data_IF_867973144735
#
_entry.id   IF_867973144735
#
_cell.length_a   1.000
_cell.length_b   1.000
_cell.length_c   1.000
_cell.angle_alpha   90.00
_cell.angle_beta   90.00
_cell.angle_gamma   90.00
#
_symmetry.space_group_name_H-M   'P 1'
#
loop_
_entity.id
_entity.type
_entity.pdbx_description
1 polymer ?
#
# COMPACT_ATOMS: atom_id res chain seq x y z
N UNK A 1 13.78 -5.55 -11.98
CA UNK A 1 12.72 -6.21 -11.74
C UNK A 1 11.85 -5.51 -10.82
N UNK A 2 11.12 -4.27 -11.34
CA UNK A 2 9.87 -4.28 -9.76
C UNK A 2 9.09 -4.48 -9.37
N UNK A 3 9.32 -4.24 -7.88
CA UNK A 3 8.36 -5.06 -7.34
C UNK A 3 7.14 -3.71 -6.74
N UNK A 4 5.74 -4.46 -7.08
CA UNK A 4 4.33 -3.64 -6.64
C UNK A 4 4.00 -4.62 -5.48
N UNK A 5 3.47 -3.78 -4.21
CA UNK A 5 2.86 -4.17 -3.37
C UNK A 5 1.90 -3.63 -3.25
N UNK A 6 0.79 -4.22 -2.99
CA UNK A 6 -0.20 -3.94 -3.03
C UNK A 6 -0.78 -4.24 -1.21
N UNK A 7 -0.86 -2.83 -0.73
CA UNK A 7 -1.46 -2.27 0.84
C UNK A 7 -2.80 -2.05 0.98
N UNK A 8 -3.94 -3.36 1.47
CA UNK A 8 -4.94 -3.43 1.15
C UNK A 8 -5.23 -2.92 2.91
N UNK A 9 -5.92 -1.87 3.15
CA UNK A 9 -6.70 -1.60 4.30
C UNK A 9 -8.03 -2.44 4.65
N UNK A 10 -7.87 -3.78 4.89
CA UNK A 10 -9.23 -4.71 5.50
C UNK A 10 -9.68 -4.86 7.08
N UNK A 11 -9.55 -2.92 7.64
CA UNK A 11 -10.49 -2.55 8.64
C UNK A 11 -11.82 -2.66 8.34
N UNK A 12 -12.64 -2.66 9.66
CA UNK A 12 -13.86 -2.71 9.46
C UNK A 12 -14.35 -1.59 9.07
N UNK A 13 -14.09 -0.38 9.04
CA UNK A 13 -14.52 0.50 8.46
C UNK A 13 -14.59 0.70 6.87
N UNK A 14 -14.19 -0.41 6.02
CA UNK A 14 -14.21 -0.60 4.54
C UNK A 14 -15.28 -1.03 4.46
N UNK A 15 -16.24 -1.38 4.89
CA UNK A 15 -17.41 -2.25 4.78
C UNK A 15 -18.54 -1.33 4.71
N UNK A 16 -18.33 -0.04 4.99
CA UNK A 16 -19.10 1.18 4.56
C UNK A 16 -19.62 1.14 3.12
N UNK A 17 -20.74 1.72 2.34
CA UNK A 17 -21.33 1.02 1.25
C UNK A 17 -21.52 2.16 0.60
N UNK A 18 -20.89 2.26 -0.98
CA UNK A 18 -21.34 3.33 -1.48
C UNK A 18 -22.26 3.65 -2.54
N UNK A 19 -22.60 4.45 -3.14
CA UNK A 19 -23.86 4.13 -3.84
C UNK A 19 -24.40 3.81 -4.57
N UNK A 20 -23.09 2.57 -5.39
CA UNK A 20 -23.28 1.62 -6.11
C UNK A 20 -23.65 0.34 -5.33
N UNK A 21 -23.65 0.42 -3.84
CA UNK A 21 -24.22 -1.04 -2.92
C UNK A 21 -22.88 -1.60 -2.91
N UNK A 22 -21.94 -1.73 -3.41
CA UNK A 22 -20.71 -2.29 -3.45
C UNK A 22 -19.96 -1.47 -1.74
N UNK A 23 -19.17 -2.59 -1.24
CA UNK A 23 -18.21 -2.02 -0.42
C UNK A 23 -16.85 -1.08 -0.77
N UNK A 24 -16.64 -0.81 0.14
CA UNK A 24 -15.00 0.12 -0.21
C UNK A 24 -14.30 -1.01 -0.32
N UNK A 25 -14.03 -2.08 0.61
CA UNK A 25 -12.94 -3.48 0.18
C UNK A 25 -13.59 -3.88 -1.45
N UNK A 26 -14.45 -4.02 -1.89
CA UNK A 26 -14.93 -4.80 -3.36
C UNK A 26 -14.33 -3.79 -4.25
N UNK A 27 -14.51 -2.72 -3.74
CA UNK A 27 -14.10 -1.32 -4.86
C UNK A 27 -12.34 -1.33 -4.55
N UNK A 28 -11.98 -1.03 -3.81
CA UNK A 28 -10.24 -1.64 -3.40
C UNK A 28 -9.93 -2.97 -4.93
N UNK A 29 -10.44 -4.13 -4.16
CA UNK A 29 -9.93 -5.45 -4.70
C UNK A 29 -10.35 -5.02 -6.47
N UNK A 30 -11.81 -4.92 -6.91
CA UNK A 30 -11.58 -4.29 -7.98
C UNK A 30 -10.66 -3.39 -8.69
N UNK A 31 -10.31 -2.28 -8.35
CA UNK A 31 -9.55 -1.81 -8.33
C UNK A 31 -7.71 -2.11 -9.04
N UNK A 32 -7.83 -2.99 -7.89
CA UNK A 32 -6.35 -3.67 -8.09
C UNK A 32 -6.16 -4.83 -9.37
N UNK A 33 -7.77 -5.88 -9.62
CA UNK A 33 -7.76 -6.25 -10.49
C UNK A 33 -7.02 -5.76 -11.72
N UNK A 34 -8.10 -3.97 -11.94
CA UNK A 34 -8.12 -3.50 -13.07
C UNK A 34 -6.77 -3.11 -13.40
N UNK A 35 -6.23 -2.65 -12.55
CA UNK A 35 -4.41 -2.75 -12.39
C UNK A 35 -3.65 -3.23 -12.69
N UNK A 36 -3.89 -4.73 -12.40
CA UNK A 36 -3.09 -5.63 -13.31
C UNK A 36 -3.41 -6.12 -14.21
N UNK A 37 -4.59 -6.22 -14.83
CA UNK A 37 -4.84 -6.43 -16.30
C UNK A 37 -4.56 -5.23 -16.95
N UNK A 38 -4.40 -4.17 -16.49
CA UNK A 38 -4.01 -2.77 -17.29
C UNK A 38 -2.44 -2.93 -17.45
N UNK A 39 -1.27 -3.09 -16.67
CA UNK A 39 0.17 -3.46 -16.46
C UNK A 39 -0.21 -4.63 -16.87
N UNK A 40 -0.67 -5.77 -17.58
CA UNK A 40 -0.28 -6.65 -18.29
C UNK A 40 -0.17 -6.46 -19.18
N UNK A 41 -0.81 -5.73 -20.10
CA UNK A 41 -0.76 -4.91 -21.52
C UNK A 41 0.44 -4.90 -21.88
N UNK A 42 1.65 -4.05 -21.15
CA UNK A 42 2.79 -3.39 -21.30
C UNK A 42 3.87 -4.52 -21.06
N UNK A 43 4.42 -5.01 -22.18
CA UNK A 43 5.68 -6.39 -22.27
C UNK A 43 6.59 -5.38 -20.98
N UNK A 44 7.24 -4.51 -20.85
CA UNK A 44 8.08 -4.77 -19.45
C UNK A 44 7.45 -5.26 -18.71
N UNK A 45 5.67 -5.19 -18.28
CA UNK A 45 5.75 -5.81 -16.81
C UNK A 45 5.62 -7.38 -16.66
N UNK A 46 6.70 -8.38 -17.85
CA UNK A 46 6.94 -9.61 -17.36
C UNK A 46 7.65 -10.18 -16.68
N UNK A 47 8.43 -9.34 -15.45
CA UNK A 47 9.39 -8.96 -14.64
C UNK A 47 8.75 -8.63 -13.44
N UNK A 48 7.71 -8.25 -13.62
CA UNK A 48 7.22 -7.81 -12.45
C UNK A 48 6.22 -8.40 -10.84
N UNK A 49 6.79 -8.53 -9.91
CA UNK A 49 6.36 -9.46 -8.86
C UNK A 49 5.67 -8.60 -8.07
N UNK A 50 4.54 -8.88 -7.69
CA UNK A 50 3.33 -8.61 -7.02
C UNK A 50 3.33 -9.23 -5.40
N UNK A 51 3.13 -8.50 -4.45
CA UNK A 51 2.90 -9.10 -2.93
C UNK A 51 1.86 -7.94 -2.28
N UNK A 52 1.13 -8.76 -1.51
CA UNK A 52 -0.44 -8.55 -0.80
C UNK A 52 -0.16 -8.32 0.66
N UNK A 53 -0.48 -7.47 1.26
CA UNK A 53 -0.50 -6.88 2.63
C UNK A 53 -1.72 -6.37 3.07
N UNK A 54 -1.88 -6.72 4.35
CA UNK A 54 -3.38 -6.57 4.67
C UNK A 54 -3.09 -5.85 6.24
N UNK A 55 -4.23 -5.31 6.65
CA UNK A 55 -4.09 -4.84 8.62
C UNK A 55 -3.48 -5.62 9.45
N UNK A 56 -3.71 -6.99 9.04
CA UNK A 56 -3.64 -7.76 10.39
C UNK A 56 -2.21 -8.09 10.82
N UNK A 57 -1.81 -8.93 11.99
CA UNK A 57 -0.67 -8.73 12.46
C UNK A 57 0.41 -9.90 11.79
N UNK A 58 1.63 -9.42 12.04
CA UNK A 58 2.69 -10.55 11.41
C UNK A 58 2.56 -11.98 12.33
N UNK A 59 2.32 -12.67 11.47
CA UNK A 59 2.86 -12.87 10.51
C UNK A 59 1.78 -13.03 9.04
N UNK A 60 0.58 -13.12 9.90
CA UNK A 60 -1.22 -13.62 9.05
C UNK A 60 -1.39 -11.84 8.02
N UNK A 61 -1.14 -10.58 8.61
CA UNK A 61 -0.89 -9.65 7.81
C UNK A 61 0.06 -10.07 6.11
N UNK A 62 1.12 -10.89 5.86
CA UNK A 62 1.12 -11.11 4.25
C UNK A 62 1.07 -12.39 3.82
N UNK A 63 0.19 -11.74 2.88
CA UNK A 63 -1.11 -12.70 1.83
C UNK A 63 -0.24 -13.28 1.02
N UNK A 64 0.95 -12.30 0.27
CA UNK A 64 1.43 -12.78 -0.93
C UNK A 64 2.77 -12.52 -0.56
N UNK A 65 3.89 -13.15 -0.73
CA UNK A 65 4.98 -12.35 -0.65
C UNK A 65 6.18 -12.87 -1.11
N UNK A 66 7.37 -12.89 -1.50
CA UNK A 66 8.59 -13.14 -2.29
C UNK A 66 8.69 -14.71 -3.18
N UNK A 67 8.36 -15.57 -2.56
CA UNK A 67 8.06 -16.93 -3.36
C UNK A 67 6.73 -16.87 -3.81
N UNK A 68 5.56 -16.19 -3.73
CA UNK A 68 4.17 -16.47 -4.30
C UNK A 68 4.17 -16.16 -5.46
N UNK A 69 3.19 -17.26 -6.35
CA UNK A 69 2.58 -16.80 -7.89
C UNK A 69 1.51 -16.09 -7.93
N UNK A 70 1.55 -15.49 -9.25
CA UNK A 70 0.07 -14.59 -9.59
C UNK A 70 -0.71 -15.39 -9.21
N UNK A 71 -1.40 -16.37 -9.20
CA UNK A 71 -2.37 -17.35 -8.92
C UNK A 71 -2.37 -17.31 -7.51
N UNK A 72 -1.43 -17.39 -6.16
CA UNK A 72 -1.74 -17.34 -4.92
C UNK A 72 -2.17 -15.86 -4.92
N UNK A 73 -1.81 -15.02 -5.06
CA UNK A 73 -2.19 -13.56 -4.98
C UNK A 73 -3.64 -13.35 -5.70
N UNK A 74 -4.10 -13.51 -6.72
CA UNK A 74 -5.57 -13.66 -7.28
C UNK A 74 -5.92 -14.69 -6.01
N UNK A 75 -5.66 -14.94 -5.45
CA UNK A 75 -7.01 -16.07 -4.50
C UNK A 75 -6.85 -14.93 -3.29
N UNK A 76 -5.48 -15.01 -2.61
CA UNK A 76 -5.90 -14.12 -1.34
C UNK A 76 -6.46 -12.63 -1.62
N UNK A 77 -5.99 -12.20 -2.61
CA UNK A 77 -6.75 -11.02 -2.82
C UNK A 77 -8.20 -10.92 -2.75
N UNK A 78 -9.08 -12.01 -3.17
CA UNK A 78 -10.65 -12.48 -3.78
C UNK A 78 -11.01 -12.79 -2.25
N UNK A 79 -10.33 -13.66 -1.19
CA UNK A 79 -10.44 -13.58 -0.10
C UNK A 79 -10.32 -12.80 1.39
N UNK A 80 -9.86 -11.69 0.95
CA UNK A 80 -9.67 -10.61 1.76
C UNK A 80 -10.91 -10.33 2.12
N UNK A 81 -10.97 -10.07 3.86
CA UNK A 81 -12.22 -9.77 4.54
C UNK A 81 -11.75 -8.53 5.40
N UNK A 82 -13.52 -7.45 4.98
CA UNK A 82 -12.72 -6.36 6.30
C UNK A 82 -13.49 -6.54 7.20
N UNK A 83 -12.64 -6.74 8.52
CA UNK A 83 -12.68 -7.20 9.94
C UNK A 83 -11.15 -6.45 10.28
N UNK A 84 -11.35 -5.89 11.84
CA UNK A 84 -10.06 -5.54 12.07
C UNK A 84 -10.20 -4.32 12.37
N UNK A 85 -8.80 -3.41 12.93
CA UNK A 85 -8.73 -2.23 13.36
C UNK A 85 -7.79 -1.43 11.77
N UNK A 86 -7.99 0.25 11.80
CA UNK A 86 -6.81 0.13 10.87
C UNK A 86 -5.45 0.79 11.75
N UNK A 87 -4.97 -0.15 11.52
CA UNK A 87 -3.19 -0.12 11.97
C UNK A 87 -2.22 0.00 11.13
N UNK A 88 -2.60 1.18 10.16
CA UNK A 88 -1.87 1.15 8.94
C UNK A 88 0.18 1.61 9.13
N UNK A 89 0.16 1.84 10.27
CA UNK A 89 1.39 2.45 10.79
C UNK A 89 2.44 0.90 10.40
N UNK A 90 1.77 -0.28 11.70
CA UNK A 90 2.09 -1.50 11.86
C UNK A 90 2.55 -1.87 10.38
N UNK A 91 1.15 -2.20 9.34
CA UNK A 91 1.34 -2.82 8.24
C UNK A 91 2.20 -2.12 7.32
N UNK A 92 2.37 -0.74 7.05
CA UNK A 92 3.40 -0.27 6.46
C UNK A 92 4.93 -0.31 6.85
N UNK A 93 5.27 -0.54 8.39
CA UNK A 93 6.57 -0.86 8.98
C UNK A 93 6.77 -2.35 8.10
N UNK A 94 5.77 -3.40 8.52
CA UNK A 94 5.64 -4.63 7.74
C UNK A 94 5.84 -4.72 6.40
N UNK A 95 5.68 -3.88 5.83
CA UNK A 95 5.50 -4.09 3.79
C UNK A 95 7.17 -3.42 4.33
N UNK A 96 8.04 -2.63 4.43
CA UNK A 96 9.22 -2.17 4.44
C UNK A 96 9.99 -2.59 5.16
N UNK A 97 9.93 -3.62 6.02
CA UNK A 97 10.21 -4.64 6.28
C UNK A 97 10.84 -5.67 5.32
N UNK A 98 9.92 -6.14 5.05
CA UNK A 98 9.24 -7.38 3.68
C UNK A 98 10.23 -7.03 2.43
N UNK A 99 10.17 -5.81 1.99
CA UNK A 99 11.15 -5.18 1.23
C UNK A 99 12.68 -5.21 1.41
N UNK A 100 13.50 -4.65 2.21
CA UNK A 100 14.32 -4.51 2.82
C UNK A 100 15.32 -5.73 2.82
N UNK A 101 13.89 -6.82 3.63
CA UNK A 101 14.81 -8.08 3.95
C UNK A 101 15.40 -8.62 2.40
N UNK A 102 15.05 -8.61 1.30
CA UNK A 102 15.61 -8.95 -0.05
C UNK A 102 16.54 -8.14 -0.16
N UNK A 103 16.74 -7.34 0.17
CA UNK A 103 17.73 -6.29 -0.60
C UNK A 103 19.41 -6.20 0.62
N UNK A 104 18.83 -6.50 1.64
CA UNK A 104 20.02 -7.25 2.29
C UNK A 104 20.95 -8.67 1.92
N UNK A 105 19.91 -9.61 1.67
CA UNK A 105 20.61 -10.65 0.85
C UNK A 105 21.23 -10.33 -0.18
N UNK A 106 20.70 -9.72 -1.26
CA UNK A 106 20.63 -9.38 -2.59
C UNK A 106 22.28 -8.56 -2.31
N UNK A 107 22.56 -8.10 -0.95
CA UNK A 107 23.97 -7.51 -1.06
C UNK A 107 23.71 -5.82 -1.91
N UNK A 108 22.34 -5.31 -1.79
CA UNK A 108 22.39 -3.79 -2.63
C UNK A 108 22.86 -2.54 -1.50
N UNK A 109 21.95 -3.12 -0.28
CA UNK A 109 22.83 -2.11 0.60
C UNK A 109 24.54 -2.32 1.63
N UNK A 110 25.13 -1.87 0.64
CA UNK A 110 26.68 -2.81 1.14
C UNK A 110 27.36 -1.34 1.87
N UNK A 111 27.10 -1.51 3.07
CA UNK A 111 27.50 -0.32 4.03
C UNK A 111 28.82 0.45 3.68
N UNK A 112 29.56 -0.52 3.78
CA UNK A 112 31.20 -0.92 3.70
C UNK A 112 31.32 -0.41 2.58
N UNK A 113 31.21 -0.42 1.37
CA UNK A 113 31.64 -0.38 0.36
C UNK A 113 31.11 0.91 -0.81
N UNK A 114 30.42 1.98 -0.55
CA UNK A 114 29.97 3.01 -0.55
C UNK A 114 28.41 2.47 -0.83
N UNK A 115 28.01 3.65 -1.79
CA UNK A 115 26.49 3.74 -2.56
C UNK A 115 26.78 3.25 -4.09
N UNK A 116 26.03 2.33 -4.14
CA UNK A 116 26.30 2.44 -6.10
C UNK A 116 24.59 2.25 -6.72
N UNK A 117 24.28 3.57 -7.42
CA UNK A 117 23.13 4.03 -7.80
C UNK A 117 22.50 2.80 -8.89
N UNK A 118 23.95 1.99 -9.32
CA UNK A 118 23.16 0.86 -10.18
C UNK A 118 22.24 0.22 -9.95
N UNK A 119 22.68 -0.51 -8.73
CA UNK A 119 22.01 -1.69 -8.05
C UNK A 119 20.61 -1.01 -7.48
N UNK A 120 19.64 -1.03 -8.14
CA UNK A 120 18.13 -0.82 -7.83
C UNK A 120 17.22 -1.76 -8.16
N UNK A 121 16.56 -1.97 -7.06
CA UNK A 121 15.32 -2.92 -6.43
C UNK A 121 13.82 -1.76 -6.38
N UNK A 122 13.54 -1.16 -7.58
CA UNK A 122 12.58 -0.55 -7.57
C UNK A 122 11.09 -1.02 -6.72
N UNK A 123 10.92 -0.17 -5.84
CA UNK A 123 9.96 -0.88 -5.22
C UNK A 123 8.83 0.52 -5.13
N UNK A 124 7.24 -0.54 -5.64
CA UNK A 124 5.87 0.69 -5.26
C UNK A 124 5.45 0.42 -4.63
N UNK A 125 4.50 1.10 -3.65
CA UNK A 125 3.56 0.48 -2.41
C UNK A 125 2.49 1.21 -3.02
N UNK A 126 1.55 0.44 -3.14
CA UNK A 126 -0.19 0.99 -3.32
C UNK A 126 -0.95 1.06 -2.42
N UNK A 127 -1.23 1.90 -1.20
CA UNK A 127 -1.84 1.35 0.03
C UNK A 127 -3.53 2.22 -0.64
N UNK A 128 -4.66 1.27 -0.10
CA UNK A 128 -5.49 1.30 -0.30
C UNK A 128 -6.92 1.59 0.81
N UNK A 129 -7.06 3.08 1.19
CA UNK A 129 -7.70 3.01 2.49
C UNK A 129 -8.74 4.00 2.42
N UNK A 130 -9.58 3.86 3.21
CA UNK A 130 -11.03 4.73 3.59
C UNK A 130 -10.59 6.24 3.95
N UNK A 131 -9.51 6.65 4.44
CA UNK A 131 -9.06 7.50 4.91
C UNK A 131 -9.65 8.26 6.55
N UNK A 132 -9.95 7.40 6.75
CA UNK A 132 -11.18 7.72 8.17
C UNK A 132 -10.19 7.48 9.45
N UNK A 133 -10.22 8.08 10.56
CA UNK A 133 -9.44 8.40 12.04
C UNK A 133 -8.56 6.61 12.09
N UNK A 134 -7.66 7.01 12.06
CA UNK A 134 -6.45 5.36 12.66
C UNK A 134 -6.78 4.96 13.74
N UNK A 135 -7.11 3.69 14.13
CA UNK A 135 -7.59 3.09 15.18
C UNK A 135 -6.70 1.90 15.44
N UNK A 136 -6.29 1.99 17.11
CA UNK A 136 -5.39 1.32 17.65
C UNK A 136 -6.06 0.51 19.11
N UNK A 137 -5.44 -0.81 19.17
CA UNK A 137 -6.15 -1.39 20.94
C UNK A 137 -5.59 0.02 21.55
N UNK A 138 -5.16 0.90 21.77
CA UNK A 138 -5.39 2.06 22.63
C UNK A 138 -5.74 3.32 22.71
N UNK A 139 -6.78 2.92 21.49
CA UNK A 139 -7.79 4.42 21.44
C UNK A 139 -7.32 4.66 19.19
N UNK A 140 -8.14 5.83 19.56
CA UNK A 140 -7.90 6.71 18.45
C UNK A 140 -6.78 7.77 18.09
N UNK A 141 -5.75 7.33 16.57
CA UNK A 141 -4.53 8.23 16.60
C UNK A 141 -5.00 9.45 15.41
N UNK A 142 -4.60 10.52 15.47
CA UNK A 142 -4.63 11.41 14.86
C UNK A 142 -3.42 11.86 13.76
N UNK A 143 -2.20 11.06 14.45
CA UNK A 143 -0.81 10.93 13.43
C UNK A 143 -0.40 9.29 13.50
N UNK A 144 0.23 9.62 12.13
CA UNK A 144 0.65 8.07 11.69
C UNK A 144 2.41 8.27 12.56
N UNK A 145 2.15 7.00 13.22
CA UNK A 145 3.51 7.21 13.83
C UNK A 145 3.82 5.35 13.38
N UNK A 146 5.05 4.93 12.65
CA UNK A 146 5.36 3.82 12.52
C UNK A 146 6.54 3.36 13.42
N UNK A 147 5.37 2.04 14.52
CA UNK A 147 6.53 1.24 15.45
C UNK A 147 7.77 0.98 15.30
N UNK A 148 8.65 1.60 16.15
CA UNK A 148 10.43 1.49 15.70
C UNK A 148 10.54 0.04 16.73
N UNK A 149 9.74 -0.77 17.45
CA UNK A 149 9.84 -1.86 18.32
C UNK A 149 10.21 -3.18 18.11
N UNK A 150 10.60 -3.56 16.80
CA UNK A 150 11.67 -4.52 16.65
C UNK A 150 12.50 -3.90 15.35
N UNK A 151 13.91 -3.67 15.67
CA UNK A 151 14.84 -3.21 14.10
C UNK A 151 15.00 -4.62 13.67
N UNK A 152 14.86 -4.98 12.28
CA UNK A 152 15.51 -6.12 11.42
C UNK A 152 16.95 -5.89 11.90
N UNK A 153 17.90 -7.14 12.26
CA UNK A 153 19.28 -6.76 11.72
C UNK A 153 19.83 -6.36 10.83
N UNK A 154 20.68 -5.01 11.36
CA UNK A 154 21.57 -4.08 9.85
C UNK A 154 20.22 -2.92 10.10
N UNK A 155 19.62 -3.02 10.44
CA UNK A 155 18.30 -1.39 10.42
C UNK A 155 18.97 -0.39 11.33
N UNK A 156 19.48 -0.51 12.28
CA UNK A 156 20.73 0.25 12.52
C UNK A 156 21.32 1.53 11.84
N UNK A 157 21.91 0.61 10.70
CA UNK A 157 22.90 1.58 9.45
C UNK A 157 21.84 2.30 8.95
N UNK A 158 20.46 3.19 9.25
CA UNK A 158 19.66 3.55 8.40
C UNK A 158 18.48 4.21 9.27
N UNK A 159 18.57 5.47 9.08
CA UNK A 159 17.62 6.11 10.39
C UNK A 159 15.72 6.01 9.65
N UNK A 160 16.10 5.94 8.27
CA UNK A 160 14.85 5.44 7.61
C UNK A 160 14.13 4.49 7.71
N UNK A 161 13.22 4.17 7.60
CA UNK A 161 12.21 2.38 7.37
C UNK A 161 12.39 2.35 5.83
N UNK A 162 12.58 3.40 4.65
CA UNK A 162 12.37 3.01 3.47
C UNK A 162 13.67 3.64 2.94
N UNK A 163 13.75 3.24 1.72
CA UNK A 163 14.68 3.61 1.07
C UNK A 163 14.92 3.95 -0.21
N UNK A 164 16.02 4.79 -0.75
CA UNK A 164 15.62 5.81 -2.03
C UNK A 164 14.82 5.54 -3.25
N UNK A 165 14.75 4.26 -3.73
CA UNK A 165 14.06 3.39 -4.32
C UNK A 165 12.69 3.04 -4.32
N UNK A 166 11.88 3.03 -3.16
CA UNK A 166 10.84 2.64 -2.51
C UNK A 166 9.78 4.29 -2.69
N UNK A 167 8.65 4.40 -3.47
CA UNK A 167 7.44 5.02 -3.50
C UNK A 167 6.29 4.76 -2.89
N UNK A 168 5.62 5.47 -2.10
CA UNK A 168 4.43 4.89 -1.39
C UNK A 168 3.37 5.78 -2.48
N UNK A 169 2.43 5.32 -2.59
CA UNK A 169 1.11 5.88 -3.05
C UNK A 169 0.21 5.43 -2.46
N UNK A 170 -0.54 6.34 -2.14
CA UNK A 170 -1.93 6.24 -1.34
C UNK A 170 -3.57 6.48 -2.64
N UNK A 171 -4.40 5.47 -2.10
CA UNK A 171 -5.35 5.65 -2.93
C UNK A 171 -6.94 5.73 -1.65
N UNK A 172 -6.96 7.16 -1.23
CA UNK A 172 -7.81 6.98 -0.35
C UNK A 172 -9.72 7.18 -1.09
N UNK A 173 -10.15 6.07 -0.75
CA UNK A 173 -10.96 6.00 -0.85
C UNK A 173 -12.59 7.06 -0.33
N UNK A 174 -13.15 8.19 -1.24
CA UNK A 174 -14.26 8.93 -0.73
C UNK A 174 -14.93 9.06 -1.40
N UNK A 175 -15.79 7.75 -1.61
CA UNK A 175 -17.10 8.12 -2.58
C UNK A 175 -18.12 7.65 -2.16
N UNK A 176 -19.55 8.34 -2.16
CA UNK A 176 -20.08 9.41 -1.51
C UNK A 176 -20.99 7.76 -1.40
N UNK A 177 -21.47 7.67 -0.35
CA UNK A 177 -22.64 6.93 -0.32
C UNK A 177 -24.48 7.07 -0.84
N UNK A 178 -24.09 8.31 -1.15
CA UNK A 178 -25.35 9.13 -1.92
C UNK A 178 -25.01 9.45 -3.42
N UNK A 179 -25.98 9.22 -4.46
CA UNK A 179 -25.56 9.91 -5.91
C UNK A 179 -25.16 11.66 -5.80
N UNK A 180 -23.72 11.56 -6.38
CA UNK A 180 -23.41 12.97 -6.10
C UNK A 180 -23.44 13.58 -7.44
N UNK A 181 -24.02 14.13 -7.81
CA UNK A 181 -24.08 14.21 -9.25
C UNK A 181 -23.31 15.75 -9.65
N UNK A 182 -21.94 15.86 -8.72
CA UNK A 182 -20.67 16.68 -9.07
C UNK A 182 -20.07 16.43 -10.05
N UNK A 183 -20.07 17.57 -10.83
CA UNK A 183 -18.92 17.27 -12.20
C UNK A 183 -17.71 17.07 -11.90
N UNK A 184 -17.17 15.65 -12.35
CA UNK A 184 -15.72 15.09 -12.08
C UNK A 184 -14.98 17.13 -12.32
N UNK A 185 -14.05 16.90 -11.51
CA UNK A 185 -13.30 18.18 -12.08
C UNK A 185 -12.46 17.53 -13.22
N UNK A 186 -12.30 18.76 -14.57
CA UNK A 186 -11.61 18.35 -15.89
C UNK A 186 -10.55 18.48 -15.61
N UNK A 187 -9.27 18.02 -14.38
CA UNK A 187 -8.35 18.37 -13.85
C UNK A 187 -8.29 17.18 -13.43
N UNK A 188 -6.64 16.39 -13.10
CA UNK A 188 -6.12 14.82 -12.27
C UNK A 188 -6.93 14.81 -11.25
N UNK A 189 -6.53 14.06 -10.37
CA UNK A 189 -6.91 13.29 -8.95
C UNK A 189 -6.71 14.13 -8.43
N UNK A 190 -7.21 14.85 -7.47
CA UNK A 190 -6.28 15.93 -6.34
C UNK A 190 -5.93 15.31 -5.33
N UNK A 191 -5.28 15.37 -4.36
CA UNK A 191 -4.33 15.16 -3.07
C UNK A 191 -5.85 15.05 -2.28
N UNK A 192 -5.33 14.05 -1.63
CA UNK A 192 -6.22 13.84 -0.30
C UNK A 192 -5.51 14.23 1.10
N UNK A 193 -5.71 14.75 2.09
CA UNK A 193 -5.28 15.25 3.34
C UNK A 193 -5.31 14.15 4.11
N UNK A 194 -4.97 13.24 4.30
CA UNK A 194 -4.71 11.88 5.42
C UNK A 194 -3.36 12.46 6.21
N UNK A 195 -3.54 11.47 7.49
CA UNK A 195 -2.23 10.95 8.36
C UNK A 195 -1.38 9.86 7.00
N UNK A 196 -1.72 9.45 5.85
CA UNK A 196 -0.76 9.22 5.31
C UNK A 196 0.04 9.75 4.18
N UNK A 197 -0.56 11.34 3.99
CA UNK A 197 -0.20 11.71 2.91
C UNK A 197 1.10 12.71 2.98
N UNK A 198 1.35 12.96 4.56
CA UNK A 198 3.06 13.64 4.72
C UNK A 198 3.88 12.31 4.11
N UNK A 199 3.50 10.48 4.28
CA UNK A 199 4.60 9.66 4.27
C UNK A 199 4.59 9.45 2.55
N UNK A 200 3.55 9.38 2.08
CA UNK A 200 3.80 9.21 0.30
C UNK A 200 4.72 10.40 -0.59
N UNK A 201 4.40 11.57 0.57
CA UNK A 201 5.55 12.67 -0.29
C UNK A 201 6.87 12.63 0.28
N UNK A 202 7.12 12.04 1.27
CA UNK A 202 8.52 12.12 1.76
C UNK A 202 9.14 10.75 1.18
N UNK A 203 8.41 9.55 0.97
CA UNK A 203 9.10 8.59 -0.18
C UNK A 203 9.04 9.36 -2.11
N UNK A 204 8.60 10.02 -1.99
CA UNK A 204 8.85 10.91 -3.15
C UNK A 204 7.59 10.63 -4.33
N UNK A 205 6.56 9.68 -3.44
CA UNK A 205 5.03 9.52 -4.25
C UNK A 205 3.60 10.33 -4.13
N UNK A 206 2.63 10.28 -3.94
CA UNK A 206 1.61 11.22 -3.90
C UNK A 206 0.51 10.40 -3.04
N UNK A 207 -0.62 10.77 -2.42
CA UNK A 207 -1.65 10.66 -2.56
C UNK A 207 -2.97 11.22 -3.27
N UNK A 208 -3.77 10.53 -3.30
CA UNK A 208 -4.91 10.48 -4.21
C UNK A 208 -6.15 10.65 -3.60
N UNK A 209 -6.88 11.52 -3.69
CA UNK A 209 -8.34 11.13 -3.00
C UNK A 209 -9.21 10.69 -4.19
N UNK A 210 -10.23 9.22 -4.45
CA UNK A 210 -10.63 8.74 -4.74
C UNK A 210 -12.36 9.04 -4.84
N UNK A 211 -13.09 9.74 -6.23
CA UNK A 211 -14.36 10.57 -5.45
C UNK A 211 -15.47 9.55 -6.04
N UNK A 212 -14.83 8.49 -7.11
CA UNK A 212 -15.85 8.31 -8.15
C UNK A 212 -15.48 7.14 -8.70
N UNK A 213 -15.98 6.38 -8.59
CA UNK A 213 -15.97 4.52 -9.44
C UNK A 213 -15.20 4.63 -10.29
N UNK A 214 -15.43 5.75 -11.89
CA UNK A 214 -14.41 6.33 -12.98
C UNK A 214 -13.02 6.33 -12.80
N UNK A 215 -12.86 7.21 -11.77
CA UNK A 215 -11.55 7.32 -11.21
C UNK A 215 -10.43 6.02 -10.68
N UNK A 216 -10.78 5.38 -10.64
CA UNK A 216 -10.34 3.62 -10.15
C UNK A 216 -9.47 2.92 -11.57
#
# INVERSE_FOLDING_TARGET
MPVLLFLIDTSASMNQRTHLGTTYLDIAKGAVETFMKLRGRDPASRGDRYMLINFEDVPLGIKAGWKESHATFMTELRNLQAAGLTTIGQSLRTAFDLLNLNRLVSGIDNYGQGRNPFFLEPSIIVAITDGNKLTSSGGVQDELHLPLTTPLPGSELTKEPFRWDQRLFSLVLRIPGHATVEPEPLGGVPPDDSAITPMCEVTGGRSYSVFSSSAC
#
